data_IF_713406036186
#
_entry.id   IF_713406036186
#
_cell.length_a   1.000
_cell.length_b   1.000
_cell.length_c   1.000
_cell.angle_alpha   90.00
_cell.angle_beta   90.00
_cell.angle_gamma   90.00
#
_symmetry.space_group_name_H-M   'P 1'
#
loop_
_entity.id
_entity.type
_entity.pdbx_description
1 polymer ?
#
# COMPACT_ATOMS: atom_id res chain seq x y z
N UNK A 1 16.49 -1.67 5.40
CA UNK A 1 15.91 -0.97 6.87
C UNK A 1 16.71 0.65 7.30
N UNK A 2 18.23 0.09 7.66
CA UNK A 2 19.19 0.96 7.99
C UNK A 2 19.48 2.68 6.76
N UNK A 3 18.40 2.25 5.70
CA UNK A 3 18.02 3.76 4.54
C UNK A 3 16.98 4.03 5.40
N UNK A 4 15.71 3.35 5.19
CA UNK A 4 14.73 4.27 6.39
C UNK A 4 14.97 4.65 7.24
N UNK A 5 15.93 4.46 8.11
CA UNK A 5 16.21 5.18 9.51
C UNK A 5 16.80 6.51 9.32
N UNK A 6 18.08 6.49 8.29
CA UNK A 6 18.91 7.55 8.20
C UNK A 6 17.56 8.73 7.17
N UNK A 7 16.71 8.10 6.43
CA UNK A 7 15.91 9.27 6.01
C UNK A 7 14.86 9.49 7.40
N UNK A 8 14.48 8.98 7.58
CA UNK A 8 13.52 9.37 8.82
C UNK A 8 14.09 10.29 9.96
N UNK A 9 15.08 9.93 10.18
CA UNK A 9 16.35 10.57 11.75
C UNK A 9 16.31 12.11 10.98
N UNK A 10 16.02 12.21 9.60
CA UNK A 10 16.39 13.48 9.09
C UNK A 10 14.98 14.51 9.26
N UNK A 11 14.05 14.10 9.75
CA UNK A 11 12.65 14.75 9.47
C UNK A 11 11.71 14.48 8.70
N UNK A 12 10.90 15.39 8.40
CA UNK A 12 9.77 15.70 8.01
C UNK A 12 10.62 16.27 6.58
N UNK A 13 11.05 17.84 6.64
CA UNK A 13 11.55 18.33 5.30
C UNK A 13 12.36 18.18 4.79
N UNK A 14 13.99 17.63 5.52
CA UNK A 14 15.08 17.45 5.00
C UNK A 14 15.24 15.91 5.08
N UNK A 15 14.13 14.99 5.81
CA UNK A 15 14.05 13.67 5.20
C UNK A 15 12.93 13.34 4.08
N UNK A 16 12.12 13.21 4.78
CA UNK A 16 10.84 12.92 3.85
C UNK A 16 10.75 13.41 2.63
N UNK A 17 10.17 14.77 2.88
CA UNK A 17 9.77 15.73 1.69
C UNK A 17 10.86 15.80 0.50
N UNK A 18 12.20 16.02 0.80
CA UNK A 18 13.45 15.91 -0.14
C UNK A 18 13.47 14.27 -0.99
N UNK A 19 13.44 13.28 -0.14
CA UNK A 19 13.50 11.89 -0.85
C UNK A 19 12.04 11.94 -1.64
N UNK A 20 10.92 12.13 -1.21
CA UNK A 20 10.26 11.71 -2.00
C UNK A 20 9.94 12.74 -2.94
N UNK A 21 10.53 13.73 -3.48
CA UNK A 21 10.01 14.68 -4.12
C UNK A 21 11.43 14.48 -5.39
N UNK A 22 12.17 13.63 -5.18
CA UNK A 22 12.95 12.64 -6.32
C UNK A 22 12.78 11.21 -6.55
N UNK A 23 12.38 10.75 -5.36
CA UNK A 23 11.69 9.08 -5.72
C UNK A 23 10.57 8.79 -6.12
N UNK A 24 9.17 10.11 -6.21
CA UNK A 24 8.47 9.71 -7.18
C UNK A 24 8.22 10.10 -8.60
N UNK A 25 9.10 11.24 -8.99
CA UNK A 25 9.16 11.28 -10.21
C UNK A 25 9.67 10.12 -10.97
N UNK A 26 11.08 9.76 -10.18
CA UNK A 26 12.06 8.43 -10.69
C UNK A 26 10.77 7.33 -10.59
N UNK A 27 10.43 7.35 -9.79
CA UNK A 27 9.49 5.88 -9.87
C UNK A 27 8.55 6.02 -11.08
N UNK A 28 8.11 6.99 -11.33
CA UNK A 28 6.91 7.09 -12.25
C UNK A 28 7.57 7.04 -13.59
N UNK A 29 8.71 8.10 -13.86
CA UNK A 29 9.42 7.68 -15.01
C UNK A 29 10.15 6.43 -15.23
N UNK A 30 10.42 5.59 -14.20
CA UNK A 30 10.62 4.13 -14.91
C UNK A 30 9.44 2.97 -15.09
N UNK A 31 8.28 3.50 -14.16
CA UNK A 31 7.33 2.45 -14.54
C UNK A 31 6.33 2.93 -16.39
N UNK A 32 7.17 4.18 -16.33
CA UNK A 32 6.33 4.76 -18.07
C UNK A 32 7.25 4.18 -19.16
N UNK A 33 8.34 4.08 -18.89
CA UNK A 33 9.67 3.30 -19.65
C UNK A 33 9.38 1.91 -19.63
N UNK A 34 8.63 1.21 -19.02
CA UNK A 34 8.91 -0.70 -18.50
C UNK A 34 7.20 -0.35 -19.10
N UNK A 35 6.34 0.27 -18.80
CA UNK A 35 4.97 0.57 -19.72
C UNK A 35 4.88 0.36 -20.95
N UNK A 36 5.87 1.61 -22.23
CA UNK A 36 6.13 1.24 -23.26
C UNK A 36 6.74 0.52 -23.86
N UNK A 37 7.56 -0.24 -22.99
CA UNK A 37 7.93 -1.71 -23.65
C UNK A 37 7.44 -3.10 -23.27
N UNK A 38 6.28 -3.01 -22.19
CA UNK A 38 5.31 -4.20 -22.32
C UNK A 38 4.33 -3.93 -23.73
N UNK A 39 4.04 -2.49 -23.66
CA UNK A 39 2.95 -2.07 -24.93
C UNK A 39 3.43 -2.81 -25.91
N UNK A 40 5.44 -2.71 -26.46
CA UNK A 40 5.29 -3.54 -27.74
C UNK A 40 5.65 -4.94 -27.61
N UNK A 41 5.34 -5.68 -26.50
CA UNK A 41 5.23 -7.18 -26.12
C UNK A 41 4.03 -7.62 -27.13
N UNK A 42 4.65 -9.41 -27.71
CA UNK A 42 3.89 -9.87 -28.08
C UNK A 42 2.28 -10.30 -27.64
N UNK A 43 2.39 -10.40 -26.07
CA UNK A 43 1.44 -10.60 -24.87
C UNK A 43 0.76 -9.43 -24.91
N UNK A 44 1.28 -8.38 -25.17
CA UNK A 44 0.42 -6.70 -24.92
C UNK A 44 -1.27 -7.19 -25.17
N UNK A 45 -1.92 -7.71 -26.17
CA UNK A 45 -3.05 -7.93 -26.23
C UNK A 45 -3.83 -8.87 -25.35
N UNK A 46 -2.71 -9.77 -24.87
CA UNK A 46 -3.37 -10.84 -23.94
C UNK A 46 -3.66 -10.36 -22.87
N UNK A 47 -2.57 -9.40 -22.23
CA UNK A 47 -2.40 -8.55 -21.12
C UNK A 47 -3.33 -7.59 -20.83
N UNK A 48 -3.82 -6.85 -21.93
CA UNK A 48 -4.69 -5.77 -21.86
C UNK A 48 -5.87 -6.54 -21.80
N UNK A 49 -6.16 -7.31 -22.27
CA UNK A 49 -7.60 -8.56 -22.75
C UNK A 49 -7.72 -9.23 -20.93
N UNK A 50 -6.68 -9.30 -20.88
CA UNK A 50 -6.67 -9.98 -19.34
C UNK A 50 -6.82 -9.20 -17.74
N UNK A 51 -6.45 -8.13 -18.05
CA UNK A 51 -7.07 -6.50 -17.59
C UNK A 51 -8.83 -6.23 -16.65
N UNK A 52 -8.62 -5.91 -18.87
CA UNK A 52 -10.29 -4.93 -19.04
C UNK A 52 -11.19 -6.06 -19.27
N UNK A 53 -10.86 -7.41 -19.65
CA UNK A 53 -12.31 -8.09 -20.23
C UNK A 53 -13.08 -8.77 -18.77
N UNK A 54 -13.39 -8.02 -18.19
CA UNK A 54 -14.95 -8.48 -17.25
C UNK A 54 -15.59 -9.11 -17.66
N UNK A 55 -14.97 -10.46 -16.44
CA UNK A 55 -15.54 -11.88 -16.18
C UNK A 55 -16.68 -11.59 -14.96
N UNK A 56 -18.02 -11.04 -15.51
CA UNK A 56 -18.96 -10.68 -14.29
C UNK A 56 -19.39 -11.83 -13.62
N UNK A 57 -18.92 -13.61 -14.09
CA UNK A 57 -19.37 -14.48 -13.36
C UNK A 57 -18.29 -14.69 -11.92
N UNK A 58 -17.38 -14.06 -11.74
CA UNK A 58 -15.82 -14.11 -11.27
C UNK A 58 -16.25 -12.87 -10.12
N UNK A 59 -17.05 -12.19 -10.34
CA UNK A 59 -17.12 -10.91 -9.25
C UNK A 59 -18.25 -11.93 -8.52
N UNK A 60 -17.40 -12.64 -7.48
CA UNK A 60 -17.89 -13.43 -6.38
C UNK A 60 -18.66 -11.75 -4.96
N UNK A 61 -19.00 -12.32 -4.10
CA UNK A 61 -19.07 -11.54 -2.49
C UNK A 61 -17.46 -11.68 -2.19
N UNK A 62 -17.30 -12.56 -2.14
CA UNK A 62 -15.36 -12.90 -1.65
C UNK A 62 -15.00 -11.64 -2.41
N UNK A 63 -14.63 -11.63 -4.21
CA UNK A 63 -13.89 -10.98 -4.56
C UNK A 63 -14.23 -10.05 -4.29
N UNK A 64 -15.15 -9.18 -4.06
CA UNK A 64 -15.60 -7.70 -3.45
C UNK A 64 -15.02 -7.56 -2.46
N UNK A 65 -15.35 -8.23 -1.40
CA UNK A 65 -14.77 -8.04 -0.19
C UNK A 65 -13.26 -8.12 0.04
N UNK A 66 -12.55 -8.67 -0.75
CA UNK A 66 -11.33 -8.68 -1.34
C UNK A 66 -10.64 -7.58 -1.85
N UNK A 67 -11.42 -6.88 -3.19
CA UNK A 67 -10.91 -5.58 -3.64
C UNK A 67 -11.15 -4.84 -2.82
N UNK A 68 -12.16 -4.56 -1.59
CA UNK A 68 -12.45 -3.63 -0.66
C UNK A 68 -11.12 -4.06 0.17
N UNK A 69 -10.89 -4.99 0.86
CA UNK A 69 -9.33 -5.19 1.99
C UNK A 69 -8.36 -4.42 1.06
N UNK A 70 -7.82 -4.85 -0.61
CA UNK A 70 -7.04 -4.30 -0.94
C UNK A 70 -6.64 -2.95 -1.10
N UNK A 71 -8.17 -2.28 -1.14
CA UNK A 71 -8.24 -0.58 -1.16
C UNK A 71 -7.78 -0.32 0.17
N UNK A 72 -7.76 -0.42 1.21
CA UNK A 72 -7.74 -0.30 2.82
C UNK A 72 -5.85 -0.25 2.79
N UNK A 73 -5.33 -1.53 2.37
CA UNK A 73 -3.82 -0.99 2.00
C UNK A 73 -3.21 -0.72 1.26
N UNK A 74 -3.36 -0.48 -0.05
CA UNK A 74 -2.74 0.13 -1.10
C UNK A 74 -3.11 2.08 -1.04
N UNK A 75 -4.27 2.02 -0.19
CA UNK A 75 -4.23 3.53 -0.06
C UNK A 75 -3.73 3.48 1.74
N UNK A 76 -2.83 2.85 2.47
CA UNK A 76 -2.40 3.45 3.73
C UNK A 76 -2.96 3.26 4.68
N UNK A 77 -4.54 2.85 4.57
CA UNK A 77 -5.54 3.45 5.50
C UNK A 77 -5.76 2.73 6.63
N UNK A 78 -5.87 3.25 7.82
CA UNK A 78 -5.67 2.50 9.30
C UNK A 78 -5.02 1.77 9.82
N UNK A 79 -3.59 2.31 9.48
CA UNK A 79 -2.47 2.52 9.95
C UNK A 79 -1.92 3.69 10.66
N UNK A 80 -2.96 4.72 10.40
CA UNK A 80 -2.50 6.05 10.94
C UNK A 80 -1.08 6.59 9.93
N UNK A 81 -0.84 5.96 8.66
CA UNK A 81 -0.07 6.60 8.17
C UNK A 81 -0.43 8.34 7.39
N UNK A 82 -1.72 8.23 6.84
CA UNK A 82 -2.47 9.59 6.07
C UNK A 82 -2.54 10.59 7.70
N UNK A 83 -3.13 9.97 8.92
CA UNK A 83 -3.16 10.84 9.84
C UNK A 83 -2.11 11.27 10.60
N UNK A 84 -0.51 11.00 10.44
CA UNK A 84 0.89 11.29 10.76
C UNK A 84 0.90 12.10 9.69
N UNK A 85 0.73 12.05 8.54
CA UNK A 85 1.58 12.99 7.10
C UNK A 85 0.31 14.26 7.22
N UNK A 86 -1.03 13.96 7.10
CA UNK A 86 -1.62 15.15 7.71
C UNK A 86 -1.33 16.15 8.51
N UNK A 87 -1.20 15.41 9.88
CA UNK A 87 -0.49 16.32 11.00
C UNK A 87 0.62 17.46 10.52
N UNK A 88 1.50 16.89 9.34
CA UNK A 88 2.57 17.80 9.14
C UNK A 88 1.95 19.07 7.86
N UNK A 89 0.38 19.02 7.09
CA UNK A 89 0.25 19.53 6.44
C UNK A 89 -0.20 20.71 7.04
N UNK A 90 -0.05 22.29 5.90
CA UNK A 90 -0.43 23.62 6.12
C UNK A 90 -2.02 23.63 6.19
N UNK A 91 -2.45 24.37 7.32
CA UNK A 91 -3.80 24.59 7.45
C UNK A 91 -4.43 25.19 6.28
N UNK A 92 -3.89 26.03 5.14
CA UNK A 92 -4.05 26.18 3.72
C UNK A 92 -4.51 24.96 2.79
N UNK A 93 -4.08 23.92 3.12
CA UNK A 93 -4.28 22.70 2.43
C UNK A 93 -5.42 22.28 2.03
N UNK A 94 -6.07 21.93 0.56
CA UNK A 94 -7.26 21.60 0.24
C UNK A 94 -7.41 19.73 0.70
N UNK A 95 -7.78 19.29 2.05
CA UNK A 95 -7.80 17.91 2.44
C UNK A 95 -8.36 16.96 1.31
N UNK A 96 -9.47 17.39 0.99
CA UNK A 96 -10.48 16.73 0.06
C UNK A 96 -10.70 16.73 -1.31
N UNK A 97 -8.98 17.84 -1.85
CA UNK A 97 -8.56 17.46 -3.28
C UNK A 97 -7.59 16.51 -3.26
N UNK A 98 -6.99 16.77 -1.97
CA UNK A 98 -5.61 15.89 -2.04
C UNK A 98 -5.86 14.48 -1.61
N UNK A 99 -6.97 13.66 -0.83
CA UNK A 99 -7.80 12.47 -1.06
C UNK A 99 -8.20 11.49 -2.16
N UNK A 100 -8.71 12.89 -2.90
CA UNK A 100 -9.43 12.46 -3.91
C UNK A 100 -7.82 12.39 -5.37
N UNK A 101 -6.91 12.85 -5.18
CA UNK A 101 -5.72 12.99 -6.17
C UNK A 101 -4.90 12.01 -5.79
N UNK A 102 -4.68 11.72 -4.66
CA UNK A 102 -4.13 10.17 -4.00
C UNK A 102 -4.46 8.82 -4.37
N UNK A 103 -5.95 8.68 -4.34
CA UNK A 103 -6.84 7.49 -4.56
C UNK A 103 -6.67 7.53 -6.30
N UNK A 104 -6.97 8.41 -7.01
CA UNK A 104 -6.95 8.29 -8.22
C UNK A 104 -6.00 7.99 -8.59
N UNK A 105 -4.05 8.58 -8.16
CA UNK A 105 -3.27 8.41 -8.75
C UNK A 105 -2.34 7.18 -8.31
N UNK A 106 -2.93 6.58 -6.99
CA UNK A 106 -2.58 5.09 -6.59
C UNK A 106 -3.34 4.39 -7.58
N UNK A 107 -5.07 4.63 -8.01
CA UNK A 107 -5.07 3.89 -8.91
C UNK A 107 -4.54 3.25 -10.01
N UNK A 108 -4.65 4.68 -10.28
CA UNK A 108 -3.98 4.59 -11.47
C UNK A 108 -2.32 3.61 -11.86
N UNK A 109 -1.53 4.23 -10.86
CA UNK A 109 -0.51 3.46 -11.01
C UNK A 109 -0.28 1.83 -11.16
N UNK A 110 -1.29 1.12 -9.70
CA UNK A 110 -1.61 -0.07 -9.69
C UNK A 110 -2.25 -0.49 -11.36
N UNK A 111 -3.12 0.26 -11.92
CA UNK A 111 -3.17 -0.24 -13.82
C UNK A 111 -2.50 0.02 -14.46
N UNK A 112 -1.42 1.16 -14.37
CA UNK A 112 -0.50 0.94 -15.22
C UNK A 112 0.99 0.00 -15.07
N UNK A 113 1.14 -0.31 -13.91
CA UNK A 113 1.82 -1.85 -13.37
C UNK A 113 0.95 -3.07 -13.61
N UNK A 114 0.39 -3.27 -13.37
CA UNK A 114 -0.94 -4.21 -13.90
C UNK A 114 -0.39 -4.37 -15.61
N UNK A 115 -0.31 -3.52 -16.39
CA UNK A 115 0.04 -3.56 -17.53
C UNK A 115 1.21 -3.23 -18.10
N UNK A 116 2.43 -3.77 -17.20
CA UNK A 116 3.71 -3.95 -17.23
C UNK A 116 3.88 -5.19 -16.87
N UNK A 117 3.40 -5.59 -16.08
CA UNK A 117 3.47 -6.95 -15.64
C UNK A 117 3.01 -8.29 -16.72
N UNK A 118 1.55 -8.36 -16.76
CA UNK A 118 0.84 -9.17 -17.35
C UNK A 118 1.23 -9.16 -18.85
N UNK A 119 1.37 -7.92 -19.82
CA UNK A 119 1.98 -8.51 -21.18
C UNK A 119 3.28 -9.42 -21.32
N UNK A 120 4.30 -9.33 -20.07
CA UNK A 120 5.48 -9.43 -20.17
C UNK A 120 5.64 -11.47 -19.51
N UNK A 121 4.62 -11.43 -19.00
CA UNK A 121 4.36 -12.81 -18.21
C UNK A 121 3.49 -13.76 -19.17
N UNK A 122 2.48 -12.87 -20.39
CA UNK A 122 1.66 -13.39 -21.86
C UNK A 122 2.79 -13.82 -22.57
N UNK A 123 3.90 -13.41 -22.65
CA UNK A 123 4.93 -13.07 -23.68
C UNK A 123 5.87 -14.35 -23.85
N UNK A 124 6.03 -14.93 -22.51
CA UNK A 124 7.18 -16.19 -22.19
C UNK A 124 6.10 -17.14 -21.82
N UNK A 125 4.73 -16.93 -22.28
CA UNK A 125 3.78 -17.90 -21.75
C UNK A 125 3.70 -18.61 -20.19
N UNK A 126 4.32 -17.20 -19.33
CA UNK A 126 4.20 -17.87 -17.99
C UNK A 126 2.73 -17.65 -17.21
N UNK A 127 2.16 -18.12 -16.40
CA UNK A 127 1.13 -18.20 -15.70
C UNK A 127 1.35 -16.84 -14.59
N UNK A 128 0.64 -16.13 -14.38
CA UNK A 128 0.44 -15.30 -13.51
C UNK A 128 0.45 -15.47 -11.81
N UNK A 129 1.50 -15.69 -11.23
CA UNK A 129 1.72 -16.40 -9.93
C UNK A 129 1.06 -15.34 -9.07
N UNK A 130 0.26 -15.56 -7.87
CA UNK A 130 -0.11 -14.47 -6.87
C UNK A 130 1.12 -13.93 -5.77
N UNK A 131 0.66 -13.31 -5.08
CA UNK A 131 1.58 -13.13 -4.16
C UNK A 131 3.39 -12.37 -4.77
N UNK A 132 4.11 -12.66 -3.78
CA UNK A 132 5.67 -12.39 -3.60
C UNK A 132 6.34 -13.48 -5.00
N UNK A 133 5.47 -14.53 -5.15
CA UNK A 133 6.22 -15.90 -5.91
C UNK A 133 6.46 -14.76 -7.70
N UNK A 134 5.18 -14.19 -8.05
CA UNK A 134 4.83 -13.51 -9.07
C UNK A 134 5.98 -12.46 -9.60
N UNK A 135 7.03 -11.57 -8.52
CA UNK A 135 8.02 -10.72 -8.41
C UNK A 135 9.48 -11.14 -8.44
N UNK A 136 9.60 -12.52 -7.62
CA UNK A 136 10.72 -13.16 -7.67
C UNK A 136 11.18 -14.60 -7.78
N UNK A 137 9.99 -14.72 -8.80
CA UNK A 137 10.16 -16.60 -9.42
C UNK A 137 9.51 -16.24 -10.65
N UNK A 138 8.39 -15.84 -11.43
CA UNK A 138 7.69 -15.66 -12.44
C UNK A 138 8.23 -14.43 -13.19
N UNK A 139 8.50 -12.81 -13.02
CA UNK A 139 9.33 -12.01 -13.49
C UNK A 139 10.56 -12.22 -13.76
N UNK A 140 11.93 -12.74 -12.82
CA UNK A 140 12.77 -13.33 -13.33
C UNK A 140 13.02 -13.78 -14.39
N UNK A 141 12.24 -15.01 -14.57
CA UNK A 141 12.39 -16.38 -15.41
C UNK A 141 11.98 -15.60 -17.41
N UNK A 142 11.11 -14.29 -16.62
CA UNK A 142 10.59 -13.63 -18.21
C UNK A 142 11.97 -12.81 -18.71
N UNK A 143 12.56 -12.25 -17.45
CA UNK A 143 13.35 -10.98 -18.09
C UNK A 143 14.92 -11.77 -18.54
N UNK A 144 14.93 -12.85 -18.13
CA UNK A 144 15.86 -13.48 -18.87
C UNK A 144 15.95 -14.24 -20.08
N UNK A 145 14.27 -14.29 -20.73
CA UNK A 145 14.24 -14.55 -21.83
C UNK A 145 13.84 -13.23 -22.84
N UNK A 146 14.25 -12.29 -22.41
CA UNK A 146 13.66 -10.74 -23.03
C UNK A 146 14.99 -10.21 -23.77
N UNK A 147 15.06 -9.57 -25.05
CA UNK A 147 16.37 -9.27 -25.29
C UNK A 147 16.24 -7.67 -24.61
N UNK A 148 17.86 -7.82 -24.15
CA UNK A 148 17.73 -6.16 -23.52
C UNK A 148 17.46 -6.43 -21.68
N UNK A 149 16.39 -7.53 -21.34
CA UNK A 149 15.96 -8.18 -19.88
C UNK A 149 16.89 -7.86 -18.92
N UNK A 150 18.32 -7.83 -18.70
CA UNK A 150 18.80 -7.23 -18.10
C UNK A 150 19.07 -5.90 -17.52
N UNK A 151 18.17 -4.61 -18.47
CA UNK A 151 18.30 -3.52 -18.18
C UNK A 151 16.53 -3.26 -18.01
N UNK A 152 15.72 -4.18 -18.76
CA UNK A 152 14.57 -4.21 -18.12
C UNK A 152 14.30 -4.71 -16.60
N UNK A 153 15.06 -5.72 -15.98
CA UNK A 153 15.06 -6.23 -14.76
C UNK A 153 15.75 -5.46 -14.01
N UNK A 154 16.88 -4.64 -14.06
CA UNK A 154 17.66 -3.59 -13.52
C UNK A 154 16.55 -2.13 -13.32
N UNK A 155 15.71 -2.02 -14.17
CA UNK A 155 14.55 -1.09 -14.00
C UNK A 155 13.38 -1.26 -12.97
N UNK A 156 12.62 -2.60 -13.03
CA UNK A 156 12.17 -3.05 -12.59
C UNK A 156 12.06 -3.26 -10.87
N UNK A 157 13.31 -3.89 -10.68
CA UNK A 157 13.62 -3.97 -8.81
C UNK A 157 14.06 -2.59 -8.43
N UNK A 158 14.69 -1.77 -9.77
CA UNK A 158 15.22 -0.52 -9.00
C UNK A 158 13.50 0.42 -8.31
N UNK A 159 12.99 0.14 -8.99
CA UNK A 159 10.99 0.75 -9.08
C UNK A 159 10.77 0.30 -8.00
N UNK A 160 10.90 -1.14 -7.79
CA UNK A 160 10.24 -2.06 -6.90
C UNK A 160 10.98 -1.78 -5.50
N UNK A 161 12.37 -1.10 -5.18
CA UNK A 161 13.19 -1.01 -4.52
C UNK A 161 12.39 0.55 -3.90
N UNK A 162 12.52 1.52 -4.98
CA UNK A 162 12.02 3.05 -4.62
C UNK A 162 10.38 3.03 -4.21
N UNK A 163 9.46 2.18 -4.68
CA UNK A 163 7.75 2.10 -3.95
C UNK A 163 8.22 1.42 -2.67
N UNK A 164 9.31 0.40 -2.17
CA UNK A 164 9.01 -0.06 -1.01
C UNK A 164 9.96 0.94 -0.16
N UNK A 165 10.87 1.66 -0.64
CA UNK A 165 11.27 2.11 0.36
C UNK A 165 10.64 3.40 0.83
N UNK A 166 10.01 4.32 0.08
CA UNK A 166 8.70 5.43 0.32
C UNK A 166 7.53 5.16 0.72
N UNK A 167 7.37 3.71 1.01
CA UNK A 167 6.31 2.76 1.62
C UNK A 167 6.86 2.58 3.14
N UNK A 168 7.80 2.18 3.61
CA UNK A 168 8.59 1.89 4.33
C UNK A 168 9.25 3.52 5.36
N UNK A 169 9.45 4.56 4.65
CA UNK A 169 9.78 5.45 5.60
C UNK A 169 8.37 6.22 5.77
N UNK A 170 7.36 5.98 5.17
CA UNK A 170 5.39 6.36 5.65
C UNK A 170 5.60 5.41 7.04
N UNK A 171 5.68 4.30 6.92
CA UNK A 171 5.17 3.06 7.66
C UNK A 171 6.34 3.45 9.45
N UNK A 172 7.60 3.78 9.43
CA UNK A 172 8.17 4.12 10.28
C UNK A 172 7.77 4.78 11.01
N UNK A 173 7.70 6.55 10.37
CA UNK A 173 6.94 7.60 10.64
C UNK A 173 6.12 7.64 11.65
N UNK A 174 5.27 6.97 11.35
CA UNK A 174 3.95 6.52 12.43
C UNK A 174 4.56 6.61 13.81
N UNK A 175 5.54 5.43 13.62
CA UNK A 175 5.68 4.36 15.59
C UNK A 175 6.56 5.81 15.79
N UNK A 176 7.28 7.05 14.91
CA UNK A 176 8.55 7.52 15.24
C UNK A 176 7.92 9.24 15.92
N UNK A 177 6.64 9.48 15.00
CA UNK A 177 5.93 10.42 15.28
C UNK A 177 5.07 10.15 16.57
N UNK A 178 4.58 8.83 17.02
CA UNK A 178 3.76 8.40 18.44
C UNK A 178 4.75 8.90 19.78
N UNK A 179 6.63 8.32 19.31
CA UNK A 179 7.16 8.41 20.66
C UNK A 179 7.56 9.49 21.17
N UNK A 180 7.67 10.61 19.62
CA UNK A 180 8.09 11.89 19.71
C UNK A 180 7.30 12.77 20.55
N UNK A 181 5.78 12.78 19.99
CA UNK A 181 4.95 13.30 19.99
C UNK A 181 4.45 13.24 21.83
N UNK A 182 3.89 12.18 21.48
CA UNK A 182 3.22 11.34 23.00
C UNK A 182 4.21 11.13 24.09
N UNK A 183 5.24 10.80 23.47
CA UNK A 183 6.48 10.07 24.49
C UNK A 183 7.94 11.11 24.77
N UNK A 184 7.46 12.18 24.35
CA UNK A 184 8.65 13.13 24.33
C UNK A 184 10.35 12.83 23.99
N UNK A 185 10.19 11.88 22.95
CA UNK A 185 11.73 10.64 22.83
C UNK A 185 12.29 11.43 22.07
N UNK A 186 13.77 12.02 21.51
CA UNK A 186 14.02 12.43 20.77
C UNK A 186 14.10 11.73 19.85
N UNK A 187 13.80 12.61 18.23
CA UNK A 187 14.18 11.70 16.95
C UNK A 187 14.45 11.03 16.91
N UNK A 188 15.97 10.70 16.65
CA UNK A 188 17.13 10.23 16.94
C UNK A 188 16.79 8.62 17.65
N UNK A 189 16.38 8.78 19.11
CA UNK A 189 16.47 7.67 19.71
C UNK A 189 15.21 6.74 19.18
N UNK A 190 14.19 7.54 19.14
CA UNK A 190 12.59 7.09 18.60
C UNK A 190 13.30 6.55 17.22
N UNK A 191 13.69 6.66 15.81
CA UNK A 191 14.22 6.39 14.98
C UNK A 191 14.69 5.21 15.10
N UNK A 192 15.62 5.47 15.89
CA UNK A 192 16.53 4.46 15.91
C UNK A 192 15.99 2.95 16.62
N UNK A 193 15.28 3.23 17.57
CA UNK A 193 14.96 2.44 18.38
C UNK A 193 13.66 1.39 17.74
N UNK A 194 12.86 2.51 17.40
CA UNK A 194 11.79 1.60 16.22
C UNK A 194 12.25 0.70 15.30
N UNK A 195 13.31 1.38 14.23
CA UNK A 195 13.55 0.87 13.39
C UNK A 195 14.30 -0.78 13.43
N UNK A 196 15.01 -0.13 14.81
CA UNK A 196 15.50 -1.65 15.30
C UNK A 196 14.56 -2.58 15.76
N UNK A 197 13.74 -1.94 16.34
CA UNK A 197 12.57 -3.38 16.80
C UNK A 197 11.78 -3.90 15.51
N UNK A 198 11.36 -3.11 14.72
CA UNK A 198 10.89 -3.47 13.30
C UNK A 198 11.43 -4.09 12.39
N UNK A 199 13.10 -4.11 12.49
CA UNK A 199 14.20 -4.43 11.79
C UNK A 199 13.73 -6.17 12.58
N UNK A 200 14.57 -6.27 13.70
CA UNK A 200 14.38 -7.48 14.75
C UNK A 200 13.36 -8.31 14.30
N UNK A 201 12.17 -7.39 14.23
CA UNK A 201 10.65 -8.15 13.89
C UNK A 201 10.48 -8.70 12.67
N UNK A 202 10.90 -8.34 11.73
CA UNK A 202 11.22 -8.52 10.39
C UNK A 202 12.04 -9.98 9.90
N UNK A 203 12.94 -10.28 10.49
CA UNK A 203 13.90 -11.45 10.60
C UNK A 203 12.98 -12.58 10.54
N UNK A 204 12.39 -13.05 11.32
CA UNK A 204 11.64 -14.34 11.45
C UNK A 204 10.90 -14.57 10.10
N UNK A 205 9.86 -12.94 9.91
CA UNK A 205 9.32 -13.47 8.37
C UNK A 205 9.95 -13.37 7.49
N UNK A 206 10.96 -13.00 7.36
CA UNK A 206 11.52 -12.90 6.15
C UNK A 206 12.27 -15.00 6.11
N UNK A 207 12.81 -15.30 6.97
CA UNK A 207 13.33 -16.86 7.37
C UNK A 207 11.93 -17.76 7.01
N UNK A 208 11.06 -17.21 6.75
CA UNK A 208 9.80 -18.00 6.97
C UNK A 208 9.46 -18.81 6.19
N UNK A 209 10.27 -18.30 4.54
CA UNK A 209 10.30 -18.86 3.16
C UNK A 209 11.43 -19.82 3.41
N UNK A 210 12.15 -20.18 4.33
CA UNK A 210 13.77 -20.89 4.22
C UNK A 210 13.30 -21.64 5.85
N UNK A 211 14.36 -21.21 6.80
CA UNK A 211 14.83 -22.56 7.85
C UNK A 211 13.47 -22.36 8.78
N UNK A 212 12.85 -20.99 8.63
CA UNK A 212 11.51 -21.22 9.49
C UNK A 212 10.04 -21.57 9.41
N UNK A 213 10.37 -22.43 7.75
CA UNK A 213 8.94 -22.93 7.10
C UNK A 213 8.60 -23.64 8.25
N UNK A 214 8.66 -24.14 9.06
CA UNK A 214 7.93 -25.09 9.86
C UNK A 214 7.22 -24.31 11.19
N UNK A 215 7.33 -22.85 11.37
CA UNK A 215 7.24 -21.95 12.22
C UNK A 215 5.87 -21.59 11.53
N UNK A 216 4.64 -21.97 12.19
CA UNK A 216 3.07 -21.73 11.43
C UNK A 216 2.85 -21.24 13.21
N UNK A 217 2.38 -19.38 12.44
CA UNK A 217 1.20 -18.63 13.55
C UNK A 217 -0.21 -19.26 12.75
N UNK A 218 -0.79 -19.28 11.91
CA UNK A 218 -1.95 -20.01 11.30
C UNK A 218 -1.62 -21.24 10.80
N UNK A 219 -2.54 -22.34 11.10
CA UNK A 219 -2.67 -23.51 10.17
C UNK A 219 -1.99 -22.92 8.58
N UNK A 220 -1.36 -23.99 7.84
CA UNK A 220 -1.06 -23.58 6.64
C UNK A 220 -0.87 -22.59 5.94
N UNK A 221 -0.05 -21.83 7.15
CA UNK A 221 0.52 -20.26 6.86
C UNK A 221 1.49 -20.10 6.77
N UNK A 222 2.74 -19.38 6.59
CA UNK A 222 4.14 -19.24 6.84
C UNK A 222 3.56 -17.89 7.65
N UNK A 223 5.06 -17.90 8.58
CA UNK A 223 5.01 -16.66 9.54
C UNK A 223 4.70 -15.17 8.94
N UNK A 224 5.46 -15.14 7.75
CA UNK A 224 4.92 -14.17 6.56
C UNK A 224 3.48 -14.00 6.32
N UNK A 225 2.93 -14.91 6.11
CA UNK A 225 1.54 -14.99 5.70
C UNK A 225 0.74 -14.53 6.68
N UNK A 226 1.18 -15.49 7.78
CA UNK A 226 0.01 -14.76 8.92
C UNK A 226 0.22 -13.76 9.85
N UNK A 227 1.51 -13.19 9.96
CA UNK A 227 1.74 -11.94 10.20
C UNK A 227 0.97 -10.76 8.89
N UNK A 228 0.74 -11.01 7.82
CA UNK A 228 0.52 -9.74 6.62
C UNK A 228 -0.98 -10.36 7.05
N UNK A 229 -1.62 -11.43 7.00
CA UNK A 229 -2.77 -11.42 7.21
C UNK A 229 -3.39 -10.68 8.21
N UNK A 230 -3.04 -11.05 9.58
CA UNK A 230 -2.98 -10.05 10.74
C UNK A 230 -3.53 -8.95 10.26
N UNK A 231 -2.40 -8.18 10.17
CA UNK A 231 -2.19 -6.79 9.71
C UNK A 231 -2.86 -6.44 8.31
N UNK A 232 -3.06 -6.71 6.97
CA UNK A 232 -3.79 -6.75 6.52
C UNK A 232 -5.61 -6.70 6.39
N UNK A 233 -5.66 -7.64 6.85
CA UNK A 233 -6.91 -8.47 7.03
C UNK A 233 -7.89 -7.88 8.15
N UNK A 234 -7.30 -7.97 9.64
CA UNK A 234 -7.43 -7.19 11.15
C UNK A 234 -7.41 -6.12 11.45
N UNK A 235 -6.03 -5.81 11.11
CA UNK A 235 -5.61 -4.45 12.14
C UNK A 235 -6.13 -3.12 11.35
N UNK A 236 -5.33 -3.58 10.12
CA UNK A 236 -5.93 -2.02 9.21
C UNK A 236 -7.28 -1.76 9.10
N UNK A 237 -8.52 -2.46 9.02
CA UNK A 237 -10.09 -2.57 8.73
C UNK A 237 -10.03 -1.95 10.10
N UNK A 238 -10.00 -2.72 11.16
CA UNK A 238 -10.27 -2.37 12.87
C UNK A 238 -9.80 -0.74 13.07
N UNK A 239 -8.24 -0.29 12.69
CA UNK A 239 -7.99 0.48 12.50
C UNK A 239 -9.16 2.26 11.79
N UNK A 240 -9.50 1.34 10.40
CA UNK A 240 -9.71 2.32 9.89
C UNK A 240 -11.24 2.44 10.39
N UNK A 241 -11.91 1.24 10.90
CA UNK A 241 -13.54 1.56 11.76
C UNK A 241 -13.33 2.87 12.55
N UNK A 242 -12.30 2.25 13.46
CA UNK A 242 -12.09 3.34 14.61
C UNK A 242 -11.98 4.69 13.95
N UNK A 243 -11.05 4.88 13.12
CA UNK A 243 -10.99 6.25 12.88
C UNK A 243 -12.16 6.75 11.93
N UNK A 244 -13.11 5.68 11.52
CA UNK A 244 -14.45 6.48 10.68
C UNK A 244 -15.58 6.50 11.78
N UNK A 245 -15.69 5.65 12.86
CA UNK A 245 -16.67 6.16 13.92
C UNK A 245 -16.24 7.38 15.03
N UNK A 246 -14.81 7.43 14.87
CA UNK A 246 -14.32 8.95 15.69
C UNK A 246 -14.86 9.99 14.74
N UNK A 247 -14.41 9.86 13.45
CA UNK A 247 -14.60 10.83 12.41
C UNK A 247 -16.52 11.32 12.45
N UNK A 248 -16.97 9.95 11.97
CA UNK A 248 -18.28 10.42 11.79
C UNK A 248 -19.08 10.68 13.18
N UNK A 249 -18.72 10.11 14.12
CA UNK A 249 -20.05 10.29 15.11
C UNK A 249 -19.56 10.80 16.72
N UNK A 250 -17.99 11.22 16.69
CA UNK A 250 -17.56 12.06 18.03
C UNK A 250 -16.72 12.78 17.26
N UNK A 251 -16.43 12.99 16.53
CA UNK A 251 -16.21 14.83 16.34
C UNK A 251 -16.91 15.98 16.23
N UNK A 252 -16.96 17.12 16.22
CA UNK A 252 -18.04 18.37 16.49
C UNK A 252 -18.54 18.47 15.09
N UNK A 253 -19.16 18.35 14.74
CA UNK A 253 -19.68 18.46 12.91
C UNK A 253 -19.32 20.04 12.69
N UNK A 254 -19.15 21.10 13.83
CA UNK A 254 -18.74 22.51 12.65
C UNK A 254 -17.42 22.83 12.60
N UNK A 255 -16.48 22.00 13.38
CA UNK A 255 -15.05 21.70 12.99
C UNK A 255 -14.53 20.97 12.21
N UNK A 256 -15.36 19.64 11.69
CA UNK A 256 -15.02 18.74 10.74
C UNK A 256 -15.76 19.42 9.23
N UNK A 257 -17.38 20.96 9.18
CA UNK A 257 -17.10 21.60 8.30
C UNK A 257 -16.09 22.66 7.81
N UNK A 258 -15.44 23.21 8.66
CA UNK A 258 -14.32 24.24 8.48
C UNK A 258 -13.36 23.82 7.53
N UNK A 259 -12.98 22.17 7.76
CA UNK A 259 -11.99 21.75 7.11
C UNK A 259 -12.37 21.48 5.45
N UNK A 260 -13.99 21.80 5.08
CA UNK A 260 -14.13 22.08 3.73
C UNK A 260 -14.38 23.15 3.07
N UNK A 261 -12.98 22.99 1.71
CA UNK A 261 -13.31 24.75 0.89
C UNK A 261 -14.58 24.88 0.11
N UNK A 262 -15.23 23.79 0.41
CA UNK A 262 -16.82 23.69 -0.63
C UNK A 262 -17.66 22.85 0.33
N UNK A 263 -17.99 23.53 1.22
CA UNK A 263 -19.40 23.28 1.99
C UNK A 263 -20.74 22.04 1.48
N UNK A 264 -20.46 22.36 0.27
CA UNK A 264 -21.63 21.39 -0.31
C UNK A 264 -21.24 19.98 -0.78
N UNK A 265 -20.03 19.52 -0.15
CA UNK A 265 -19.38 18.50 -0.52
C UNK A 265 -19.48 17.85 0.79
N UNK A 266 -19.51 18.51 2.10
CA UNK A 266 -19.72 17.87 3.39
C UNK A 266 -20.66 16.73 3.94
N UNK A 267 -21.81 16.74 3.13
CA UNK A 267 -22.58 16.15 3.61
C UNK A 267 -22.97 15.25 3.15
N UNK A 268 -22.37 14.50 1.71
CA UNK A 268 -21.91 13.46 0.95
C UNK A 268 -20.80 12.60 1.62
N UNK A 269 -19.57 13.60 2.21
CA UNK A 269 -18.39 13.06 2.72
C UNK A 269 -18.89 12.42 4.49
N UNK A 270 -19.99 12.90 5.12
CA UNK A 270 -20.41 12.90 5.97
C UNK A 270 -21.10 11.68 6.38
N UNK A 271 -22.26 11.43 5.43
CA UNK A 271 -22.87 10.22 4.83
C UNK A 271 -22.02 9.17 4.65
N UNK A 272 -20.74 9.05 3.70
CA UNK A 272 -20.19 8.36 3.73
C UNK A 272 -18.97 7.51 5.03
N UNK A 273 -18.72 8.51 5.72
CA UNK A 273 -17.68 8.17 6.75
C UNK A 273 -19.08 7.54 8.29
N UNK A 274 -19.69 8.19 8.10
CA UNK A 274 -20.44 8.19 9.42
C UNK A 274 -21.44 6.60 8.83
N UNK A 275 -21.52 6.24 7.62
CA UNK A 275 -22.46 4.66 7.48
C UNK A 275 -21.71 4.25 6.63
N UNK A 276 -21.78 4.43 5.31
CA UNK A 276 -21.03 3.80 4.58
C UNK A 276 -19.44 3.09 5.13
N UNK A 277 -19.14 3.98 5.14
CA UNK A 277 -16.84 3.30 5.43
C UNK A 277 -17.39 2.47 6.33
N UNK A 278 -18.48 2.66 7.71
CA UNK A 278 -17.93 1.73 9.13
C UNK A 278 -19.04 0.21 8.41
N UNK A 279 -19.96 0.43 8.08
CA UNK A 279 -20.39 -0.62 7.37
C UNK A 279 -20.05 -1.87 6.59
N UNK A 280 -18.91 -1.19 5.58
CA UNK A 280 -18.03 -1.76 4.35
C UNK A 280 -16.88 -2.07 5.57
N UNK A 281 -16.54 -1.79 6.25
CA UNK A 281 -15.23 -1.96 7.12
C UNK A 281 -16.15 -3.67 8.00
N UNK A 282 -17.52 -2.94 8.22
CA UNK A 282 -17.79 -4.44 9.24
C UNK A 282 -18.15 -5.46 8.22
N UNK A 283 -18.47 -5.57 7.10
CA UNK A 283 -18.55 -6.49 6.14
C UNK A 283 -17.13 -7.37 5.54
N UNK A 284 -16.38 -6.50 5.89
CA UNK A 284 -14.85 -6.99 5.14
C UNK A 284 -14.83 -7.88 6.66
N UNK A 285 -14.40 -7.48 7.54
CA UNK A 285 -14.37 -8.32 8.97
C UNK A 285 -14.70 -9.11 9.08
N UNK A 286 -16.48 -9.20 9.03
CA UNK A 286 -17.16 -10.55 8.70
C UNK A 286 -16.85 -11.84 8.29
N UNK A 287 -16.83 -11.15 7.34
CA UNK A 287 -15.91 -12.28 5.94
C UNK A 287 -14.92 -13.00 6.08
N UNK A 288 -13.66 -12.17 6.57
CA UNK A 288 -12.12 -12.39 7.00
C UNK A 288 -12.53 -13.24 8.20
N UNK A 289 -13.42 -13.02 9.04
CA UNK A 289 -13.95 -14.01 10.27
C UNK A 289 -14.58 -15.06 9.99
N UNK A 290 -14.98 -15.43 8.54
CA UNK A 290 -16.13 -16.53 8.23
C UNK A 290 -17.10 -16.29 8.86
N UNK A 291 -17.63 -15.73 9.11
CA UNK A 291 -19.10 -14.95 9.66
C UNK A 291 -19.78 -15.47 8.71
N UNK A 292 -19.99 -14.12 7.46
CA UNK A 292 -20.39 -14.32 6.38
C UNK A 292 -19.68 -15.02 5.24
N UNK A 293 -20.57 -16.25 4.52
CA UNK A 293 -19.46 -16.51 3.06
C UNK A 293 -19.32 -18.07 3.61
#
# INVERSE_FOLDING_TARGET
>A
MALVIAIVVGGVAKGLERWNKVLMPALVAILLVLFVVALRSPGAAAGFRFMFHADFHKLTPKAWLEALGHSFFTLSLGMGAMLTYGSYLSTKTDLLRSAVVIAVFDALMALVAGLVIFPICFTFGLQPAAGPGLIFKTLPVAFAQMHGGSLFALLFFLLLAFAALTSAISLLEVAVAYFVDERGWPRPRATLGMGGVIFLLGIPSALSFSRLAHVHLYPGMTLFDSLDTLATNYLLPIGGLGIALVAGWRLARPVALEEFRDPRLFPYWHLAIRYLAPVAVVLILLFKMGVVG
#
